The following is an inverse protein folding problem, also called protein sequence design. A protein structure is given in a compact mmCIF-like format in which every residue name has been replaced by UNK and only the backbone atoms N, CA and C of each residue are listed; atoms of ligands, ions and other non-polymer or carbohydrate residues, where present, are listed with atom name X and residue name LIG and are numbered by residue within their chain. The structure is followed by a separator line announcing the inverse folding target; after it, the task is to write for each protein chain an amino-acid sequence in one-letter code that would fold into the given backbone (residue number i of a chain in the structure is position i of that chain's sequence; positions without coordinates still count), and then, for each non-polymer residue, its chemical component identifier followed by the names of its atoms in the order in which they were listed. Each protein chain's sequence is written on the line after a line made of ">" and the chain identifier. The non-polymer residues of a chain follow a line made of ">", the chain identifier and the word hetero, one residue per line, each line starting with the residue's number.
data_IF_986015408836
#
_entry.id   IF_986015408836
#
_cell.length_a   1.000
_cell.length_b   1.000
_cell.length_c   1.000
_cell.angle_alpha   90.00
_cell.angle_beta   90.00
_cell.angle_gamma   90.00
#
_symmetry.space_group_name_H-M   'P 1'
#
loop_
_entity.id
_entity.type
_entity.pdbx_description
1 polymer ?
#
# COMPACT_ATOMS: atom_id res chain seq x y z
N UNK A 1 10.34 -6.82 51.05
CA UNK A 1 10.99 -5.98 50.27
C UNK A 1 10.30 -5.72 49.34
N UNK A 2 9.29 -4.53 49.08
CA UNK A 2 8.15 -4.13 48.09
C UNK A 2 8.98 -3.69 46.65
N UNK A 3 9.20 -5.09 45.58
CA UNK A 3 9.81 -4.67 44.54
C UNK A 3 9.26 -3.29 44.37
N UNK A 4 10.27 -2.27 43.82
CA UNK A 4 9.87 -1.34 42.92
C UNK A 4 9.06 -2.04 41.52
N UNK A 5 7.82 -1.37 40.51
CA UNK A 5 7.67 -1.47 39.85
C UNK A 5 8.17 -1.23 38.50
N UNK A 6 8.75 -2.79 37.82
CA UNK A 6 9.84 -2.20 36.60
C UNK A 6 8.82 -1.99 35.55
N UNK A 7 9.06 -0.41 35.57
CA UNK A 7 8.56 0.61 34.84
C UNK A 7 9.30 0.88 33.08
N UNK A 8 9.36 0.84 31.86
CA UNK A 8 9.48 1.21 30.90
C UNK A 8 9.58 2.55 31.29
N UNK A 9 11.07 3.40 30.34
CA UNK A 9 11.20 4.46 30.52
C UNK A 9 10.68 5.37 29.06
N UNK A 10 10.60 6.49 28.80
CA UNK A 10 9.96 6.85 27.35
C UNK A 10 11.29 6.81 26.44
N UNK A 11 12.38 6.78 26.89
CA UNK A 11 13.72 5.99 26.09
C UNK A 11 13.60 4.58 25.47
N UNK A 12 13.16 4.14 26.29
CA UNK A 12 13.09 2.11 25.95
C UNK A 12 11.70 2.33 25.37
N UNK A 13 10.34 3.03 24.88
CA UNK A 13 9.38 2.90 24.61
C UNK A 13 9.96 3.65 22.77
N UNK A 14 10.48 4.86 22.91
CA UNK A 14 10.80 5.86 21.79
C UNK A 14 11.93 4.48 20.71
N UNK A 15 12.81 4.05 21.77
CA UNK A 15 13.55 3.35 20.77
C UNK A 15 13.17 1.93 20.05
N UNK A 16 11.88 1.44 21.09
CA UNK A 16 11.27 -0.01 20.76
C UNK A 16 10.27 0.66 19.51
N UNK A 17 9.65 1.54 19.34
CA UNK A 17 9.03 2.40 18.26
C UNK A 17 10.16 2.75 16.98
N UNK A 18 11.30 3.43 17.40
CA UNK A 18 12.37 3.76 16.39
C UNK A 18 12.91 2.10 15.72
N UNK A 19 12.89 1.28 16.12
CA UNK A 19 13.77 -0.16 15.90
C UNK A 19 12.15 -0.38 14.80
N UNK A 20 10.85 -0.44 15.12
CA UNK A 20 9.27 -0.61 14.73
C UNK A 20 9.68 -0.29 13.24
N UNK A 21 9.56 1.34 12.98
CA UNK A 21 9.52 2.27 11.88
C UNK A 21 10.72 1.82 11.12
N UNK A 22 11.63 1.35 11.52
CA UNK A 22 13.15 1.32 10.13
C UNK A 22 13.08 -0.02 9.94
N UNK A 23 12.55 -1.39 10.37
CA UNK A 23 12.48 -2.68 11.03
C UNK A 23 11.73 -3.83 10.57
N UNK A 24 10.51 -3.32 11.13
CA UNK A 24 9.14 -3.65 10.90
C UNK A 24 9.19 -4.49 9.22
N UNK A 25 9.57 -4.05 8.62
CA UNK A 25 9.47 -4.85 6.90
C UNK A 25 11.07 -5.28 6.31
N UNK A 26 11.94 -4.99 7.66
CA UNK A 26 13.44 -5.50 7.11
C UNK A 26 13.89 -7.32 7.01
N UNK A 27 12.69 -7.98 7.61
CA UNK A 27 12.79 -9.33 7.25
C UNK A 27 11.83 -10.14 7.20
N UNK A 28 10.99 -9.81 6.41
CA UNK A 28 10.16 -10.15 5.42
C UNK A 28 10.54 -11.75 5.66
N UNK A 29 9.56 -12.90 5.61
CA UNK A 29 9.78 -14.08 5.36
C UNK A 29 8.16 -14.54 5.22
N UNK A 30 7.85 -15.97 4.32
CA UNK A 30 6.70 -16.59 3.92
C UNK A 30 6.08 -17.38 5.57
N UNK A 31 7.04 -17.63 5.83
CA UNK A 31 6.55 -18.36 7.44
C UNK A 31 5.98 -17.47 8.54
N UNK A 32 6.23 -16.33 8.63
CA UNK A 32 5.82 -15.43 9.71
C UNK A 32 5.66 -13.84 9.62
N UNK A 33 5.92 -13.48 8.25
CA UNK A 33 6.11 -12.02 7.68
C UNK A 33 6.72 -11.01 8.71
N UNK A 34 6.10 -10.44 8.91
CA UNK A 34 6.75 -9.35 10.27
C UNK A 34 7.29 -9.72 11.46
N UNK A 35 7.00 -11.22 11.64
CA UNK A 35 7.28 -11.77 12.64
C UNK A 35 8.85 -11.37 13.51
N UNK A 36 9.40 -11.36 12.95
CA UNK A 36 10.87 -11.09 13.10
C UNK A 36 11.22 -9.70 13.13
N UNK A 37 10.42 -8.80 12.71
CA UNK A 37 10.61 -7.52 12.52
C UNK A 37 9.82 -7.02 14.11
N UNK A 38 8.95 -7.50 14.22
CA UNK A 38 8.37 -7.53 15.32
C UNK A 38 9.20 -8.30 16.91
N UNK A 39 9.44 -9.12 16.68
CA UNK A 39 10.52 -9.27 17.71
C UNK A 39 11.89 -8.34 18.14
N UNK A 40 12.64 -7.82 16.76
CA UNK A 40 13.39 -7.11 16.86
C UNK A 40 12.65 -5.54 17.48
N UNK A 41 11.83 -5.76 17.24
CA UNK A 41 11.43 -4.14 17.90
C UNK A 41 11.27 -4.38 19.44
N UNK A 42 10.65 -5.39 19.86
CA UNK A 42 10.20 -5.45 21.57
C UNK A 42 11.55 -5.88 22.03
N UNK A 43 13.13 -6.25 21.42
CA UNK A 43 14.03 -6.18 21.76
C UNK A 43 14.46 -5.03 23.03
N UNK A 44 14.21 -4.04 23.14
CA UNK A 44 14.65 -3.10 23.91
C UNK A 44 13.39 -3.18 25.15
N UNK A 45 11.99 -3.08 24.93
CA UNK A 45 11.21 -3.70 25.92
C UNK A 45 11.61 -4.89 26.86
N UNK A 46 11.92 -6.31 25.99
CA UNK A 46 12.42 -7.40 26.67
C UNK A 46 13.14 -6.89 28.03
N UNK A 47 14.61 -6.49 27.10
CA UNK A 47 15.87 -6.72 27.89
C UNK A 47 15.74 -5.31 29.16
N UNK A 48 14.30 -4.63 28.97
CA UNK A 48 14.34 -3.72 30.55
C UNK A 48 13.52 -4.37 31.45
N UNK A 49 12.16 -5.38 30.65
CA UNK A 49 11.70 -5.90 31.86
C UNK A 49 12.26 -7.45 32.47
N UNK A 50 12.99 -7.64 31.64
CA UNK A 50 13.17 -9.50 31.91
C UNK A 50 14.91 -9.32 32.34
N UNK A 51 15.38 -10.00 33.40
CA UNK A 51 17.13 -9.93 33.88
C UNK A 51 18.10 -10.95 33.14
N UNK A 52 17.51 -12.57 33.13
CA UNK A 52 17.89 -13.62 33.17
C UNK A 52 17.84 -13.84 31.51
N UNK A 53 18.96 -14.75 31.08
CA UNK A 53 18.81 -14.83 29.61
C UNK A 53 17.96 -16.30 29.12
N UNK A 54 17.25 -16.96 30.20
CA UNK A 54 16.71 -17.64 30.02
C UNK A 54 14.60 -17.01 30.02
N UNK A 55 14.82 -16.22 31.02
CA UNK A 55 13.66 -15.55 29.87
C UNK A 55 13.44 -14.76 29.24
N UNK A 56 14.47 -13.49 28.56
CA UNK A 56 14.56 -12.92 27.92
C UNK A 56 14.43 -13.60 26.23
N UNK A 57 15.31 -14.81 26.33
CA UNK A 57 14.91 -16.09 25.42
C UNK A 57 13.31 -16.06 25.20
N UNK A 58 12.77 -16.71 26.15
CA UNK A 58 11.63 -17.21 26.32
C UNK A 58 10.67 -15.96 25.72
N UNK A 59 10.80 -14.98 26.21
CA UNK A 59 10.00 -13.54 25.76
C UNK A 59 9.89 -13.41 24.22
N UNK A 60 11.10 -13.25 23.60
CA UNK A 60 11.22 -13.11 22.24
C UNK A 60 10.90 -14.21 21.35
N UNK A 61 10.56 -15.59 21.85
CA UNK A 61 10.12 -16.62 21.09
C UNK A 61 8.79 -16.27 21.08
N UNK A 62 8.14 -15.80 21.99
CA UNK A 62 6.67 -15.71 21.85
C UNK A 62 6.22 -14.39 20.93
N UNK A 63 7.77 -13.08 20.64
CA UNK A 63 7.38 -12.30 19.76
C UNK A 63 7.47 -12.73 18.30
N UNK A 64 8.37 -13.78 17.94
CA UNK A 64 8.27 -14.68 16.64
C UNK A 64 7.61 -15.22 16.07
N UNK A 65 6.21 -15.01 16.22
CA UNK A 65 5.26 -15.69 15.53
C UNK A 65 5.15 -15.00 14.51
N UNK A 66 4.06 -15.81 13.92
CA UNK A 66 3.28 -15.35 12.41
C UNK A 66 2.58 -13.52 12.75
N UNK A 67 3.14 -12.67 12.84
CA UNK A 67 2.40 -10.91 12.21
C UNK A 67 2.19 -10.25 10.68
N UNK A 68 1.64 -9.64 10.58
CA UNK A 68 1.17 -8.77 9.03
C UNK A 68 -0.17 -7.75 9.21
N UNK A 69 0.21 -6.52 9.47
CA UNK A 69 -0.37 -5.39 9.15
C UNK A 69 0.54 -4.46 8.92
N UNK A 70 -0.29 -3.28 8.08
CA UNK A 70 0.58 -2.10 7.72
C UNK A 70 1.05 -1.46 9.25
N UNK A 71 2.12 -0.74 9.14
CA UNK A 71 3.46 -0.49 9.87
C UNK A 71 3.37 0.66 10.53
N UNK A 72 2.67 1.13 10.17
CA UNK A 72 2.30 2.99 10.65
C UNK A 72 1.15 2.71 11.38
N UNK A 73 -0.50 2.21 11.33
CA UNK A 73 -1.16 2.33 11.71
C UNK A 73 -1.14 0.81 12.95
N UNK A 74 -0.63 -0.21 12.24
CA UNK A 74 -0.39 -1.47 12.97
C UNK A 74 0.48 -1.37 13.84
N UNK A 75 1.69 0.19 13.98
CA UNK A 75 2.46 0.05 14.68
C UNK A 75 1.39 0.41 16.66
N UNK A 76 0.41 0.54 16.28
CA UNK A 76 -0.72 0.42 17.56
C UNK A 76 -0.58 -0.89 18.55
N UNK A 77 -0.25 -2.45 17.61
CA UNK A 77 0.16 -3.71 18.27
C UNK A 77 1.06 -3.44 19.40
N UNK A 78 2.45 -3.35 18.39
CA UNK A 78 3.66 -3.36 19.29
C UNK A 78 3.54 -2.12 20.97
N UNK A 79 3.22 -0.93 20.50
CA UNK A 79 2.48 -0.25 21.72
C UNK A 79 2.07 -0.72 22.49
N UNK A 80 0.92 -1.55 22.10
CA UNK A 80 -0.15 -2.47 23.10
C UNK A 80 0.59 -4.10 24.25
N UNK A 81 1.70 -4.55 23.10
CA UNK A 81 2.41 -5.67 23.61
C UNK A 81 3.15 -4.96 24.59
N UNK A 82 3.61 -4.05 24.29
CA UNK A 82 4.74 -3.24 24.93
C UNK A 82 4.03 -3.28 26.69
N UNK A 83 3.29 -2.48 26.56
CA UNK A 83 2.33 -2.09 28.35
C UNK A 83 1.70 -3.54 28.68
N UNK A 84 1.34 -4.83 27.48
CA UNK A 84 1.06 -5.77 28.27
C UNK A 84 2.44 -6.83 29.20
N UNK A 85 3.57 -6.57 27.99
CA UNK A 85 4.89 -7.06 28.37
C UNK A 85 5.20 -6.75 30.05
N UNK A 86 5.34 -4.97 30.16
CA UNK A 86 5.65 -4.54 31.38
C UNK A 86 4.33 -4.86 32.50
N UNK A 87 2.87 -5.03 32.37
CA UNK A 87 2.18 -5.68 33.60
C UNK A 87 2.67 -7.18 34.05
N UNK A 88 2.87 -8.05 32.99
CA UNK A 88 3.24 -9.27 33.26
C UNK A 88 4.51 -9.02 33.79
N UNK A 89 5.89 -8.42 33.35
CA UNK A 89 6.87 -8.15 34.58
C UNK A 89 6.61 -8.21 36.01
N UNK A 90 5.53 -7.19 36.14
CA UNK A 90 5.27 -6.53 37.39
C UNK A 90 4.07 -7.51 38.11
N UNK A 91 4.03 -9.09 37.72
CA UNK A 91 3.17 -10.06 38.53
C UNK A 91 1.19 -9.95 37.52
N UNK A 92 1.15 -8.92 36.55
CA UNK A 92 0.13 -9.64 36.10
C UNK A 92 -0.10 -10.69 35.59
N UNK A 93 -1.25 -11.61 35.98
CA UNK A 93 -2.00 -12.64 35.01
C UNK A 93 -1.89 -12.39 33.47
N UNK A 94 -1.48 -12.31 32.97
CA UNK A 94 -0.82 -12.16 31.19
C UNK A 94 -0.49 -13.16 30.67
N UNK A 95 -1.02 -14.30 30.25
CA UNK A 95 -0.55 -15.79 29.67
C UNK A 95 -0.25 -15.44 27.90
N UNK A 96 0.68 -15.92 27.27
CA UNK A 96 1.08 -15.54 25.70
C UNK A 96 -0.05 -16.19 25.35
N UNK A 97 -1.30 -17.03 25.14
CA UNK A 97 -2.36 -16.59 24.82
C UNK A 97 -3.01 -15.68 24.90
N UNK A 98 -3.05 -14.16 25.75
CA UNK A 98 -3.58 -13.47 25.66
C UNK A 98 -2.88 -12.50 24.52
N UNK A 99 -1.69 -12.43 24.78
CA UNK A 99 -0.76 -11.54 24.41
C UNK A 99 -1.06 -11.74 22.64
N UNK A 100 -0.61 -13.16 22.34
CA UNK A 100 -0.77 -13.48 21.19
C UNK A 100 -2.36 -13.66 20.68
N UNK A 101 -3.43 -13.22 21.25
CA UNK A 101 -5.02 -13.00 20.68
C UNK A 101 -4.90 -11.67 20.41
N UNK A 102 -4.67 -10.55 21.26
CA UNK A 102 -4.06 -9.41 20.84
C UNK A 102 -3.84 -9.09 19.46
N UNK A 103 -2.26 -9.73 19.75
CA UNK A 103 -1.72 -9.45 17.85
C UNK A 103 -2.83 -9.97 16.92
N UNK A 104 -3.34 -11.60 16.97
CA UNK A 104 -3.93 -11.36 15.96
C UNK A 104 -5.28 -10.96 15.59
N UNK A 105 -6.27 -10.34 16.68
CA UNK A 105 -7.16 -9.87 16.99
C UNK A 105 -7.29 -8.41 16.08
N UNK A 106 -6.16 -8.18 16.24
CA UNK A 106 -5.67 -6.07 15.50
C UNK A 106 -4.96 -6.74 13.95
N UNK A 107 -4.24 -7.44 13.94
CA UNK A 107 -3.72 -7.60 12.46
C UNK A 107 -4.80 -6.93 11.26
N UNK A 108 -5.53 -8.25 11.11
CA UNK A 108 -6.76 -8.09 9.82
C UNK A 108 -7.21 -6.30 10.04
N UNK A 109 -8.41 -5.66 11.09
CA UNK A 109 -8.63 -4.22 11.24
C UNK A 109 -7.46 -3.43 10.99
N UNK A 110 -6.51 -3.47 11.62
CA UNK A 110 -5.49 -2.56 11.57
C UNK A 110 -4.74 -2.35 9.97
N UNK A 111 -4.67 -3.57 9.53
CA UNK A 111 -4.13 -3.82 8.00
C UNK A 111 -5.23 -2.84 7.15
N UNK A 112 -6.00 -3.12 7.25
CA UNK A 112 -7.39 -2.67 6.01
C UNK A 112 -7.28 -1.26 6.20
N UNK A 113 -7.18 -0.97 7.82
CA UNK A 113 -7.73 0.38 7.98
C UNK A 113 -6.06 1.45 7.46
N UNK A 114 -4.81 0.41 7.38
CA UNK A 114 -3.52 1.38 7.43
C UNK A 114 -3.77 1.59 6.32
N UNK A 115 -3.37 0.26 5.62
CA UNK A 115 -3.54 0.46 3.93
C UNK A 115 -4.49 1.36 3.20
N UNK A 116 -5.57 1.56 3.52
CA UNK A 116 -6.47 2.80 3.17
C UNK A 116 -5.90 4.14 3.41
N UNK A 117 -5.66 3.88 4.58
CA UNK A 117 -4.91 5.51 4.96
C UNK A 117 -3.49 5.39 4.06
N UNK A 118 -2.84 5.09 4.34
CA UNK A 118 -1.29 5.44 3.87
C UNK A 118 -1.25 5.40 2.50
N UNK A 119 -1.71 4.36 1.97
CA UNK A 119 -1.58 3.80 0.25
C UNK A 119 -2.82 4.51 -0.41
N UNK A 120 -4.22 4.37 0.54
CA UNK A 120 -4.93 5.19 -0.72
C UNK A 120 -5.54 6.65 -0.25
N UNK A 121 -4.95 7.31 0.79
CA UNK A 121 -5.07 8.93 0.80
C UNK A 121 -4.06 9.73 1.13
N UNK A 122 -3.25 9.08 2.04
CA UNK A 122 -1.90 10.02 2.24
C UNK A 122 -0.95 9.80 1.11
N UNK A 123 -0.62 8.72 0.26
CA UNK A 123 0.20 8.79 -0.43
C UNK A 123 -0.23 9.31 -2.12
N UNK A 124 -1.50 8.99 -2.09
CA UNK A 124 -2.12 9.93 -4.08
C UNK A 124 -2.17 11.46 -3.73
N UNK A 125 -2.43 11.82 -2.95
CA UNK A 125 -2.90 13.18 -2.32
C UNK A 125 -1.41 13.86 -2.38
N UNK A 126 -0.90 13.55 -1.69
CA UNK A 126 0.52 14.30 -1.50
C UNK A 126 1.52 13.84 -3.15
N UNK A 127 1.23 12.82 -3.30
CA UNK A 127 2.22 12.23 -4.76
C UNK A 127 1.28 13.27 -6.13
N UNK A 128 0.08 13.93 -5.96
CA UNK A 128 -0.48 14.45 -6.68
C UNK A 128 -0.26 15.84 -6.84
N UNK A 129 -0.40 16.34 -5.65
CA UNK A 129 0.29 17.75 -5.28
C UNK A 129 1.58 17.69 -5.54
N UNK A 130 2.70 17.07 -5.32
CA UNK A 130 3.72 16.50 -6.10
C UNK A 130 4.15 16.57 -7.77
N UNK A 131 2.91 15.80 -8.02
CA UNK A 131 3.48 15.80 -9.45
C UNK A 131 3.14 17.35 -10.09
N UNK A 132 1.73 17.99 -9.32
CA UNK A 132 1.38 19.18 -10.21
C UNK A 132 2.70 20.16 -9.88
N UNK A 133 3.47 20.45 -9.13
CA UNK A 133 4.51 21.24 -8.99
C UNK A 133 5.88 20.49 -9.79
N UNK A 134 6.48 19.38 -9.97
CA UNK A 134 7.19 18.41 -10.58
C UNK A 134 7.06 18.89 -12.58
N UNK A 135 5.61 18.91 -12.74
CA UNK A 135 5.27 19.11 -13.81
C UNK A 135 5.83 20.32 -14.43
N UNK A 136 5.89 21.40 -14.13
CA UNK A 136 6.39 23.02 -14.34
C UNK A 136 8.00 23.16 -13.76
N UNK A 137 8.57 21.93 -13.82
CA UNK A 137 9.97 21.95 -13.73
C UNK A 137 10.89 21.90 -12.69
N UNK A 138 9.62 22.31 -11.38
CA UNK A 138 10.41 22.69 -10.11
C UNK A 138 10.63 21.05 -9.35
N UNK A 139 11.56 21.52 -8.74
CA UNK A 139 12.61 20.55 -7.80
C UNK A 139 11.33 20.76 -6.67
N UNK A 140 10.62 21.45 -5.88
CA UNK A 140 9.67 21.55 -4.69
C UNK A 140 8.61 20.70 -5.30
N UNK A 141 8.23 20.06 -6.34
CA UNK A 141 7.99 18.99 -6.23
C UNK A 141 7.96 17.85 -5.10
N UNK A 142 9.28 17.17 -5.94
CA UNK A 142 10.10 16.04 -5.20
C UNK A 142 10.05 15.94 -3.46
N UNK A 143 10.46 16.84 -3.26
CA UNK A 143 11.39 17.72 -2.18
C UNK A 143 9.44 17.86 -0.81
N UNK A 144 9.33 18.64 -1.79
CA UNK A 144 7.62 18.27 -0.83
C UNK A 144 6.55 16.95 -0.32
N UNK A 145 6.82 16.27 -1.61
CA UNK A 145 6.22 14.82 -1.39
C UNK A 145 7.01 14.06 -0.60
N UNK A 146 8.69 14.06 -0.48
CA UNK A 146 9.29 13.56 0.55
C UNK A 146 9.37 13.98 1.94
N UNK A 147 9.21 15.12 2.14
CA UNK A 147 9.24 16.01 3.48
C UNK A 147 7.63 15.87 4.29
N UNK A 148 6.32 15.85 3.47
CA UNK A 148 5.17 15.88 3.85
C UNK A 148 4.93 14.29 3.72
N UNK A 149 5.54 13.49 2.71
CA UNK A 149 4.60 11.97 2.95
C UNK A 149 5.47 11.30 4.51
N UNK A 150 6.60 11.95 4.41
CA UNK A 150 7.75 11.23 5.27
C UNK A 150 6.94 11.77 7.25
N UNK A 151 7.01 12.72 6.96
CA UNK A 151 6.27 13.66 8.07
C UNK A 151 5.38 12.88 8.47
N UNK A 152 4.38 13.07 7.34
CA UNK A 152 2.38 12.59 8.06
C UNK A 152 2.81 10.80 8.48
N UNK A 153 4.10 9.78 7.61
CA UNK A 153 4.20 8.26 8.20
C UNK A 153 4.64 8.43 9.36
N UNK A 154 5.32 9.11 9.82
CA UNK A 154 6.31 8.89 11.01
C UNK A 154 5.18 9.77 12.16
N UNK A 155 4.77 10.98 12.02
CA UNK A 155 4.18 11.01 12.90
C UNK A 155 2.58 9.97 13.32
N UNK A 156 2.22 9.50 12.10
CA UNK A 156 1.11 8.75 12.16
C UNK A 156 1.39 7.18 13.09
N UNK A 157 2.77 6.86 12.47
CA UNK A 157 3.65 6.07 13.18
C UNK A 157 3.67 5.95 14.69
N UNK A 158 4.25 6.85 15.03
CA UNK A 158 4.52 7.57 16.54
C UNK A 158 3.09 8.28 17.51
N UNK A 159 2.17 8.74 16.84
CA UNK A 159 1.03 8.75 17.40
C UNK A 159 0.47 7.31 18.07
N UNK A 160 0.29 6.56 16.90
CA UNK A 160 -0.14 5.14 16.70
C UNK A 160 0.41 4.63 18.01
N UNK A 161 1.92 4.05 18.25
CA UNK A 161 2.35 3.60 18.94
C UNK A 161 2.32 4.01 19.94
N UNK A 162 2.38 5.20 20.42
CA UNK A 162 2.31 5.46 21.61
C UNK A 162 0.90 5.74 22.22
N UNK A 163 0.09 5.66 21.58
CA UNK A 163 -1.26 5.33 22.08
C UNK A 163 -1.50 3.74 22.12
N UNK A 164 -0.73 2.81 21.37
CA UNK A 164 -1.00 1.70 21.37
C UNK A 164 -0.55 1.38 23.00
N UNK A 165 0.79 1.81 23.73
CA UNK A 165 1.48 1.72 25.16
C UNK A 165 0.21 2.83 26.16
N UNK A 166 -0.14 3.92 25.74
CA UNK A 166 -1.35 4.08 26.98
C UNK A 166 -2.42 3.80 27.37
N UNK A 167 -2.85 3.11 25.67
CA UNK A 167 -4.29 2.51 25.71
C UNK A 167 -3.94 1.33 26.66
N UNK A 168 -2.76 0.46 26.04
CA UNK A 168 -1.96 -1.01 26.93
C UNK A 168 -2.76 -0.85 28.31
N UNK A 169 -2.45 0.08 29.67
CA UNK A 169 -2.35 0.01 30.99
C UNK A 169 -4.25 0.37 30.79
N UNK A 170 -4.85 0.86 30.37
CA UNK A 170 -6.66 0.84 30.72
C UNK A 170 -7.20 -0.12 30.06
N UNK A 171 -6.31 -1.02 28.98
CA UNK A 171 -6.63 -1.50 28.04
C UNK A 171 -6.69 -3.15 29.02
N UNK A 172 -5.34 -3.11 29.51
CA UNK A 172 -5.08 -4.51 30.84
C UNK A 172 -6.37 -4.98 31.12
N UNK A 173 -7.20 -4.18 31.58
CA UNK A 173 -8.33 -4.56 32.91
C UNK A 173 -9.24 -5.32 31.58
N UNK A 174 -9.38 -4.06 30.55
CA UNK A 174 -11.06 -4.08 29.81
C UNK A 174 -10.84 -5.28 28.52
N UNK A 175 -9.49 -5.74 28.49
CA UNK A 175 -9.06 -6.76 27.32
C UNK A 175 -8.69 -7.73 28.03
N UNK A 176 -8.75 -8.26 29.19
CA UNK A 176 -8.88 -9.55 30.11
C UNK A 176 -10.51 -9.76 30.44
N UNK A 177 -11.15 -8.77 30.62
CA UNK A 177 -13.12 -8.96 30.39
C UNK A 177 -13.43 -9.12 28.78
N UNK A 178 -12.41 -9.38 28.15
CA UNK A 178 -12.69 -9.64 26.71
C UNK A 178 -13.70 -8.64 26.12
N UNK A 179 -14.38 -8.30 26.22
CA UNK A 179 -15.54 -6.95 25.32
C UNK A 179 -14.71 -5.79 24.70
N UNK A 180 -13.26 -5.37 25.04
CA UNK A 180 -12.60 -4.30 24.33
C UNK A 180 -12.12 -4.13 23.16
N UNK A 181 -11.51 -5.54 23.77
CA UNK A 181 -10.74 -5.78 22.22
C UNK A 181 -11.74 -5.99 20.71
N UNK A 182 -13.33 -6.62 21.17
CA UNK A 182 -14.05 -6.52 20.00
C UNK A 182 -14.21 -5.31 19.37
N UNK A 183 -14.84 -4.30 20.64
CA UNK A 183 -15.17 -3.19 20.56
C UNK A 183 -14.27 -2.52 19.70
N UNK A 184 -13.21 -2.65 19.81
CA UNK A 184 -11.53 -1.91 18.99
C UNK A 184 -11.76 -2.38 17.73
N UNK A 185 -11.94 -3.57 17.45
CA UNK A 185 -11.91 -4.75 16.11
C UNK A 185 -12.87 -3.78 15.37
N UNK A 186 -13.84 -3.74 15.96
CA UNK A 186 -15.75 -3.14 15.19
C UNK A 186 -15.23 -1.82 15.06
N UNK A 187 -14.85 -0.80 15.68
CA UNK A 187 -14.74 0.51 15.37
C UNK A 187 -13.47 0.64 14.62
N UNK A 188 -12.30 0.09 14.34
CA UNK A 188 -11.13 -0.47 13.15
C UNK A 188 -12.25 -0.31 12.12
N UNK A 189 -12.81 -1.87 11.61
CA UNK A 189 -13.54 -1.83 10.87
C UNK A 189 -14.29 -1.12 10.44
N UNK A 190 -15.06 -0.53 10.73
CA UNK A 190 -16.17 0.60 10.66
C UNK A 190 -15.25 1.60 10.35
N UNK A 191 -14.55 2.55 10.68
CA UNK A 191 -13.30 3.37 10.01
C UNK A 191 -12.97 2.76 8.75
N UNK A 192 -12.28 1.51 9.03
CA UNK A 192 -11.90 1.07 7.17
C UNK A 192 -12.75 1.26 6.57
N UNK A 193 -14.05 0.62 6.62
CA UNK A 193 -15.18 0.56 5.20
C UNK A 193 -15.17 1.71 4.83
N UNK A 194 -15.17 3.13 5.41
CA UNK A 194 -15.70 4.31 5.58
C UNK A 194 -14.70 5.06 4.32
N UNK A 195 -13.76 4.98 5.05
CA UNK A 195 -12.54 5.33 4.47
C UNK A 195 -12.62 4.99 2.90
N UNK A 196 -12.47 3.68 2.82
CA UNK A 196 -12.24 2.79 1.41
C UNK A 196 -13.45 3.26 0.46
N UNK A 197 -14.46 3.29 0.67
CA UNK A 197 -16.13 3.86 0.40
C UNK A 197 -15.25 5.55 0.06
N UNK A 198 -15.13 6.26 0.97
CA UNK A 198 -15.04 7.52 0.41
C UNK A 198 -14.34 7.56 -0.73
N UNK A 199 -12.70 7.05 -0.59
CA UNK A 199 -11.28 7.07 -1.51
C UNK A 199 -12.74 6.60 -3.07
N UNK A 200 -12.93 5.57 -2.81
CA UNK A 200 -13.55 4.82 -4.39
C UNK A 200 -14.42 6.03 -4.89
N UNK A 201 -15.40 6.82 -4.00
CA UNK A 201 -16.27 7.75 -4.87
C UNK A 201 -15.47 9.32 -5.12
N UNK A 202 -14.15 9.62 -4.27
CA UNK A 202 -13.52 10.66 -4.79
C UNK A 202 -12.27 10.02 -6.22
N UNK A 203 -11.90 9.28 -6.47
CA UNK A 203 -11.19 8.95 -7.53
C UNK A 203 -11.17 7.80 -8.64
N UNK A 204 -12.49 7.03 -8.31
CA UNK A 204 -12.86 6.27 -9.35
C UNK A 204 -13.84 7.47 -10.41
N UNK A 205 -13.50 7.30 -11.51
CA UNK A 205 -14.16 8.44 -12.55
C UNK A 205 -14.49 7.70 -13.36
N UNK A 206 -15.80 8.31 -13.92
CA UNK A 206 -16.41 7.44 -14.81
C UNK A 206 -17.91 8.06 -15.69
N UNK A 207 -17.31 8.35 -16.91
CA UNK A 207 -18.30 9.00 -17.57
C UNK A 207 -18.94 8.30 -18.70
N UNK A 208 -20.28 8.44 -19.24
CA UNK A 208 -20.86 8.01 -20.62
C UNK A 208 -20.39 9.44 -21.75
N UNK A 209 -20.31 9.31 -22.76
CA UNK A 209 -20.72 10.25 -23.91
C UNK A 209 -21.43 10.29 -24.92
N UNK A 210 -22.93 9.47 -24.23
CA UNK A 210 -23.62 9.36 -24.92
C UNK A 210 -25.12 10.88 -24.93
N UNK A 211 -24.90 11.46 -26.02
CA UNK A 211 -25.61 12.57 -25.94
C UNK A 211 -26.80 12.28 -26.87
N UNK A 212 -27.80 11.93 -26.35
CA UNK A 212 -29.05 11.90 -27.21
C UNK A 212 -29.38 13.24 -27.74
N UNK A 213 -30.36 13.05 -28.84
CA UNK A 213 -30.60 14.60 -29.88
C UNK A 213 -32.26 13.85 -29.95
N UNK A 214 -32.87 15.13 -29.35
CA UNK A 214 -34.32 15.06 -29.31
C UNK A 214 -34.45 16.22 -29.36
N UNK A 215 -34.80 16.17 -31.14
CA UNK A 215 -35.24 17.89 -31.84
C UNK A 215 -33.74 18.14 -31.58
N UNK A 216 -34.16 20.06 -31.50
CA UNK A 216 -32.81 20.87 -31.53
C UNK A 216 -32.08 20.55 -30.08
N UNK A 217 -32.06 19.98 -29.16
CA UNK A 217 -31.72 19.80 -27.97
C UNK A 217 -30.92 18.94 -27.67
N UNK A 218 -29.84 19.18 -27.61
CA UNK A 218 -28.73 17.33 -27.03
C UNK A 218 -29.11 17.56 -25.57
N UNK A 219 -29.19 16.20 -25.05
CA UNK A 219 -29.94 15.78 -23.61
C UNK A 219 -28.28 15.27 -23.37
N UNK A 220 -27.87 15.41 -22.59
CA UNK A 220 -26.50 14.90 -22.06
C UNK A 220 -26.90 13.55 -21.05
N UNK A 221 -27.32 12.48 -21.29
CA UNK A 221 -27.66 11.14 -20.98
C UNK A 221 -26.55 11.05 -19.40
N UNK A 222 -25.83 11.35 -19.08
CA UNK A 222 -25.34 11.07 -17.48
C UNK A 222 -25.29 12.51 -16.87
N UNK A 223 -25.38 13.81 -17.27
CA UNK A 223 -25.43 15.05 -16.53
C UNK A 223 -27.30 15.19 -15.87
N UNK A 224 -28.03 14.57 -16.92
CA UNK A 224 -28.88 15.24 -16.96
C UNK A 224 -29.98 14.50 -16.25
N UNK A 225 -29.73 13.15 -16.18
CA UNK A 225 -30.50 12.14 -15.89
C UNK A 225 -30.41 11.26 -15.22
N UNK A 226 -28.42 10.63 -15.51
CA UNK A 226 -28.05 9.61 -14.01
C UNK A 226 -27.60 11.28 -13.16
N UNK A 227 -27.08 11.73 -13.21
CA UNK A 227 -26.64 12.34 -12.30
C UNK A 227 -27.36 12.82 -11.27
N UNK A 228 -28.50 13.06 -11.76
CA UNK A 228 -29.93 13.99 -10.96
C UNK A 228 -30.55 12.93 -10.32
N UNK A 229 -30.35 11.57 -10.76
CA UNK A 229 -30.65 10.40 -9.45
C UNK A 229 -29.86 10.35 -8.43
N UNK A 230 -28.54 9.90 -8.91
CA UNK A 230 -27.34 9.55 -8.15
C UNK A 230 -26.30 9.56 -8.60
N UNK A 231 -25.62 11.21 -8.25
CA UNK A 231 -24.51 11.63 -8.49
C UNK A 231 -23.14 10.34 -8.37
N UNK A 232 -22.71 10.49 -9.58
CA UNK A 232 -21.73 8.89 -9.19
C UNK A 232 -22.02 7.36 -8.82
N UNK A 233 -22.91 7.52 -9.79
CA UNK A 233 -23.79 5.74 -9.99
C UNK A 233 -23.30 5.04 -10.64
N UNK A 234 -22.48 5.47 -11.91
CA UNK A 234 -21.36 4.56 -12.64
C UNK A 234 -20.38 4.22 -12.26
N UNK A 235 -19.32 5.53 -11.20
CA UNK A 235 -18.29 4.96 -10.70
C UNK A 235 -18.70 3.69 -9.14
N UNK A 236 -19.42 3.92 -8.43
CA UNK A 236 -20.06 2.83 -7.54
C UNK A 236 -20.43 1.78 -8.33
N UNK A 237 -21.58 1.41 -9.25
CA UNK A 237 -21.35 0.36 -10.48
C UNK A 237 -20.50 -0.59 -10.16
N UNK A 238 -19.28 -0.02 -11.31
CA UNK A 238 -17.57 -0.31 -11.58
C UNK A 238 -17.39 -0.74 -10.03
N UNK A 239 -17.19 0.04 -9.20
CA UNK A 239 -16.41 -0.14 -7.57
C UNK A 239 -16.73 -1.67 -7.18
N UNK A 240 -18.29 -1.78 -7.22
CA UNK A 240 -19.16 -2.70 -6.96
C UNK A 240 -19.16 -4.13 -7.66
N UNK A 241 -18.79 -3.66 -9.11
CA UNK A 241 -18.45 -4.59 -10.05
C UNK A 241 -17.35 -5.89 -9.82
N UNK A 242 -16.36 -4.65 -9.69
CA UNK A 242 -15.16 -5.10 -9.38
C UNK A 242 -14.83 -5.86 -8.64
N UNK A 243 -15.15 -5.47 -6.97
CA UNK A 243 -15.23 -5.91 -5.69
C UNK A 243 -15.89 -7.40 -5.93
N UNK A 244 -17.17 -7.65 -6.84
CA UNK A 244 -17.71 -8.90 -6.65
C UNK A 244 -16.80 -9.54 -7.70
N UNK A 245 -16.51 -9.32 -8.43
CA UNK A 245 -15.50 -10.20 -9.29
C UNK A 245 -14.21 -10.80 -8.34
N UNK A 246 -13.45 -9.78 -8.41
CA UNK A 246 -12.37 -10.33 -6.67
C UNK A 246 -13.25 -11.19 -5.67
N UNK A 247 -14.23 -10.78 -5.27
CA UNK A 247 -14.74 -11.66 -4.22
C UNK A 247 -15.38 -13.22 -4.73
N UNK A 248 -15.28 -13.43 -6.28
CA UNK A 248 -14.95 -14.76 -6.96
C UNK A 248 -13.36 -15.13 -7.10
N UNK A 249 -12.49 -15.00 -6.54
CA UNK A 249 -11.03 -15.24 -6.40
C UNK A 249 -10.89 -15.42 -8.05
N UNK A 250 -11.24 -13.80 -8.98
CA UNK A 250 -10.30 -14.09 -9.90
C UNK A 250 -9.59 -13.09 -10.27
N UNK A 251 -8.55 -13.18 -10.99
CA UNK A 251 -7.26 -13.11 -10.71
C UNK A 251 -7.01 -11.23 -10.67
N UNK A 252 -6.64 -10.47 -10.29
CA UNK A 252 -6.24 -8.55 -10.22
C UNK A 252 -5.87 -8.81 -11.76
N UNK A 253 -5.09 -9.16 -12.34
CA UNK A 253 -4.50 -8.94 -13.76
C UNK A 253 -5.81 -9.04 -14.85
N UNK A 254 -6.24 -10.22 -14.63
CA UNK A 254 -7.46 -10.27 -15.73
C UNK A 254 -8.33 -9.45 -15.35
N UNK A 255 -8.76 -8.67 -14.05
CA UNK A 255 -10.16 -7.96 -13.57
C UNK A 255 -9.68 -6.41 -14.03
N UNK A 256 -8.14 -6.10 -14.32
CA UNK A 256 -7.46 -4.99 -14.88
C UNK A 256 -7.16 -5.17 -16.13
N UNK A 257 -7.23 -6.72 -17.00
CA UNK A 257 -7.29 -6.26 -18.09
C UNK A 257 -8.49 -6.27 -18.99
N UNK A 258 -9.29 -6.74 -18.18
CA UNK A 258 -10.89 -6.31 -18.91
C UNK A 258 -11.23 -5.02 -18.70
N UNK A 259 -10.81 -4.13 -17.36
CA UNK A 259 -11.02 -3.13 -17.55
C UNK A 259 -10.11 -1.93 -18.50
N UNK A 260 -9.22 -2.26 -18.70
CA UNK A 260 -8.08 -2.04 -20.33
C UNK A 260 -9.28 -2.37 -21.36
N UNK A 261 -9.50 -3.05 -21.99
CA UNK A 261 -10.66 -3.48 -22.72
C UNK A 261 -11.72 -2.92 -23.14
N UNK A 262 -12.50 -3.01 -22.01
CA UNK A 262 -13.57 -1.60 -21.95
C UNK A 262 -13.19 -0.40 -21.66
N UNK A 263 -12.53 0.30 -21.20
CA UNK A 263 -11.53 1.33 -21.66
C UNK A 263 -11.83 1.85 -22.84
N UNK A 264 -10.67 0.67 -23.91
CA UNK A 264 -10.39 1.13 -24.67
C UNK A 264 -11.91 0.79 -26.01
N UNK A 265 -12.35 -0.11 -25.45
CA UNK A 265 -13.77 -0.18 -26.62
C UNK A 265 -14.78 1.01 -26.43
N UNK A 266 -14.93 1.40 -24.74
CA UNK A 266 -15.46 2.53 -24.69
C UNK A 266 -15.27 3.70 -25.49
N UNK A 267 -14.05 4.16 -25.44
CA UNK A 267 -13.71 5.15 -26.34
C UNK A 267 -13.90 4.97 -27.90
N UNK A 268 -13.03 3.51 -28.67
CA UNK A 268 -13.41 3.76 -29.94
C UNK A 268 -15.07 3.51 -30.40
N UNK A 269 -16.26 3.43 -29.66
CA UNK A 269 -17.47 2.94 -30.09
C UNK A 269 -17.96 4.30 -29.17
N UNK A 270 -17.66 5.00 -28.42
CA UNK A 270 -17.96 6.46 -28.14
C UNK A 270 -18.87 6.88 -27.20
N UNK A 271 -18.94 5.80 -26.27
CA UNK A 271 -20.03 5.45 -24.88
C UNK A 271 -19.78 5.79 -23.88
N UNK A 272 -18.34 6.18 -23.78
CA UNK A 272 -17.66 6.70 -22.29
C UNK A 272 -16.99 7.81 -22.83
N UNK A 273 -17.45 8.92 -21.83
CA UNK A 273 -16.66 10.00 -21.66
C UNK A 273 -15.50 10.19 -21.61
N UNK A 274 -14.58 10.98 -22.31
CA UNK A 274 -12.92 11.13 -22.50
C UNK A 274 -13.04 12.52 -23.12
N UNK A 275 -12.83 13.33 -21.90
CA UNK A 275 -12.15 14.83 -21.81
C UNK A 275 -10.59 14.27 -22.11
N UNK A 276 -10.36 14.73 -23.69
CA UNK A 276 -9.03 14.67 -24.25
C UNK A 276 -8.09 15.58 -23.20
N UNK A 277 -7.26 15.56 -22.32
CA UNK A 277 -5.88 16.57 -22.21
C UNK A 277 -4.37 16.34 -23.33
N UNK A 278 -4.67 14.99 -24.07
CA UNK A 278 -3.89 15.06 -25.34
C UNK A 278 -3.88 13.52 -25.03
N UNK A 279 -4.29 12.71 -25.81
CA UNK A 279 -3.95 11.38 -26.44
C UNK A 279 -4.29 11.74 -27.97
N UNK A 280 -3.29 11.88 -28.58
CA UNK A 280 -3.15 12.11 -30.24
C UNK A 280 -3.39 10.81 -30.92
N UNK A 281 -3.76 10.65 -32.19
CA UNK A 281 -3.81 9.02 -32.93
C UNK A 281 -2.27 8.47 -33.01
N UNK A 282 -1.54 9.75 -32.69
CA UNK A 282 0.38 9.26 -32.51
C UNK A 282 0.66 8.55 -31.49
N UNK A 283 0.36 9.31 -30.63
CA UNK A 283 0.40 8.46 -29.09
C UNK A 283 -0.18 7.43 -29.13
N UNK A 284 -1.48 6.97 -29.44
CA UNK A 284 -1.87 5.31 -29.88
C UNK A 284 -1.25 4.63 -30.78
N UNK A 285 -0.91 5.04 -31.87
CA UNK A 285 0.33 4.21 -33.13
C UNK A 285 1.89 4.57 -32.22
N UNK A 286 2.22 5.06 -31.58
CA UNK A 286 3.64 5.16 -30.70
C UNK A 286 3.27 3.72 -29.81
N UNK A 287 2.24 3.27 -29.18
CA UNK A 287 2.43 2.31 -28.47
C UNK A 287 1.90 1.00 -28.79
N UNK A 288 1.37 1.08 -29.99
CA UNK A 288 1.06 -0.11 -30.76
C UNK A 288 2.58 -0.50 -31.45
N UNK A 289 3.22 0.24 -32.24
CA UNK A 289 4.47 0.34 -32.73
C UNK A 289 5.54 -0.28 -31.41
N UNK A 290 5.09 0.27 -30.05
CA UNK A 290 6.24 0.02 -29.08
C UNK A 290 6.10 -1.29 -28.51
N UNK A 291 4.91 -1.93 -28.64
CA UNK A 291 4.32 -3.28 -28.18
C UNK A 291 4.92 -4.35 -29.72
N UNK A 292 4.71 -3.92 -30.28
CA UNK A 292 4.98 -4.83 -32.24
C UNK A 292 6.22 -4.77 -32.20
N UNK A 293 7.35 -3.71 -31.36
CA UNK A 293 8.99 -4.26 -31.27
C UNK A 293 9.47 -4.99 -30.41
N UNK A 294 8.66 -4.66 -29.17
CA UNK A 294 8.99 -5.45 -27.77
C UNK A 294 8.42 -6.80 -28.45
N UNK A 295 7.46 -7.63 -28.64
CA UNK A 295 7.01 -9.08 -29.44
C UNK A 295 8.13 -9.63 -30.61
N UNK A 296 8.55 -8.59 -31.25
CA UNK A 296 10.14 -8.89 -31.97
C UNK A 296 11.29 -9.27 -31.59
N UNK A 297 11.26 -9.11 -30.77
CA UNK A 297 12.84 -8.55 -29.80
C UNK A 297 12.34 -10.14 -28.15
N UNK A 298 11.51 -10.38 -28.14
CA UNK A 298 10.77 -11.54 -27.16
C UNK A 298 10.87 -12.90 -28.46
N UNK A 299 10.82 -12.60 -29.24
CA UNK A 299 11.09 -14.29 -30.59
C UNK A 299 11.81 -14.43 -29.90
N UNK A 300 12.49 -16.16 -30.16
CA UNK A 300 13.50 -16.78 -29.51
C UNK A 300 14.34 -17.29 -31.11
N UNK A 301 15.69 -16.52 -31.72
CA UNK A 301 16.25 -16.20 -32.12
C UNK A 301 17.52 -15.32 -32.07
N UNK A 302 18.59 -15.54 -32.25
CA UNK A 302 19.82 -14.61 -31.90
C UNK A 302 19.79 -13.54 -32.80
N UNK A 303 19.81 -13.68 -34.01
CA UNK A 303 19.58 -12.68 -35.18
C UNK A 303 18.39 -11.63 -35.33
N UNK A 304 17.59 -11.84 -34.75
CA UNK A 304 16.08 -11.62 -34.83
C UNK A 304 16.03 -10.72 -33.72
N UNK A 305 17.27 -11.20 -32.27
CA UNK A 305 16.86 -10.56 -31.49
C UNK A 305 17.70 -8.83 -31.49
N UNK A 306 18.93 -9.35 -32.25
CA UNK A 306 20.02 -8.19 -32.27
C UNK A 306 19.10 -7.54 -33.40
N UNK A 307 18.30 -7.47 -33.78
CA UNK A 307 17.69 -6.88 -35.13
C UNK A 307 16.62 -5.55 -34.55
N UNK A 308 15.41 -6.49 -33.26
CA UNK A 308 14.09 -6.35 -32.54
C UNK A 308 15.46 -5.05 -31.61
N UNK A 309 16.30 -5.27 -30.81
CA UNK A 309 17.20 -4.43 -30.27
C UNK A 309 17.56 -3.11 -30.67
N UNK A 310 17.92 -2.85 -31.82
CA UNK A 310 18.02 -1.86 -32.61
C UNK A 310 17.24 -0.99 -33.35
N UNK A 311 15.85 -2.13 -33.57
CA UNK A 311 14.70 -1.37 -33.98
C UNK A 311 13.80 -1.00 -33.01
N UNK A 312 13.78 -0.89 -32.18
CA UNK A 312 13.69 0.26 -30.52
C UNK A 312 14.37 0.71 -29.90
N UNK A 313 15.58 0.21 -30.43
CA UNK A 313 16.57 1.83 -30.10
C UNK A 313 16.03 2.82 -30.83
N UNK A 314 15.98 2.78 -32.16
CA UNK A 314 16.06 3.83 -33.30
C UNK A 314 14.08 4.23 -33.29
N UNK A 315 13.15 3.21 -33.24
CA UNK A 315 12.17 3.49 -32.87
C UNK A 315 11.85 4.78 -31.59
N UNK A 316 12.35 4.74 -30.26
CA UNK A 316 12.53 5.02 -29.52
C UNK A 316 13.11 6.76 -29.76
N UNK A 317 14.56 6.82 -30.68
CA UNK A 317 15.25 7.89 -30.74
C UNK A 317 14.54 8.98 -31.88
N UNK A 318 13.83 8.19 -32.62
CA UNK A 318 12.97 8.86 -33.62
C UNK A 318 11.82 9.69 -32.88
N UNK A 319 11.08 8.63 -32.37
CA UNK A 319 10.01 9.42 -31.23
C UNK A 319 10.74 10.71 -30.44
N UNK A 320 11.74 10.44 -29.90
CA UNK A 320 12.77 11.30 -28.94
C UNK A 320 13.00 12.90 -29.82
N UNK A 321 13.06 12.71 -31.10
CA UNK A 321 13.64 13.46 -31.92
C UNK A 321 12.22 14.42 -32.77
N UNK A 322 11.05 13.58 -32.73
CA UNK A 322 9.87 14.33 -33.39
C UNK A 322 8.95 14.95 -32.05
N UNK A 323 9.47 14.72 -31.10
CA UNK A 323 8.88 15.67 -29.94
C UNK A 323 8.99 17.15 -29.03
N UNK A 324 10.14 17.85 -30.04
CA UNK A 324 10.97 18.56 -29.52
C UNK A 324 11.42 18.96 -28.49
N UNK A 325 11.35 18.30 -27.05
CA UNK A 325 11.57 18.64 -26.06
C UNK A 325 12.25 17.06 -25.32
N UNK A 326 13.33 17.01 -25.14
CA UNK A 326 14.10 16.51 -23.95
C UNK A 326 13.75 16.67 -22.61
N UNK A 327 13.65 15.76 -21.73
CA UNK A 327 14.47 15.56 -21.08
C UNK A 327 13.69 13.98 -20.16
N UNK A 328 14.25 12.55 -20.89
CA UNK A 328 14.15 11.70 -20.53
C UNK A 328 14.69 10.56 -20.29
N UNK A 329 16.00 10.89 -19.75
CA UNK A 329 16.99 10.07 -18.93
C UNK A 329 16.78 9.58 -18.30
N UNK A 330 15.50 9.68 -17.52
CA UNK A 330 14.78 9.51 -15.92
C UNK A 330 14.11 8.36 -16.08
N UNK A 331 13.77 7.82 -17.76
CA UNK A 331 12.36 6.77 -18.10
C UNK A 331 13.33 6.13 -18.93
N UNK A 332 14.42 6.22 -19.39
CA UNK A 332 15.69 4.71 -19.94
C UNK A 332 15.95 4.42 -18.99
N UNK A 333 16.69 5.01 -17.82
CA UNK A 333 17.26 4.38 -16.59
C UNK A 333 16.00 3.75 -15.68
N UNK A 334 15.07 3.78 -15.49
CA UNK A 334 13.88 3.05 -14.85
C UNK A 334 13.53 1.63 -15.22
N UNK A 335 13.48 1.51 -16.95
CA UNK A 335 13.34 0.45 -17.81
C UNK A 335 14.27 -0.11 -17.53
N UNK A 336 15.19 -0.01 -17.49
CA UNK A 336 16.85 -0.89 -17.64
C UNK A 336 16.86 -1.47 -16.25
N UNK A 337 16.77 -0.78 -15.23
CA UNK A 337 16.48 -1.06 -13.73
C UNK A 337 15.76 -2.22 -13.10
N UNK A 338 13.76 -1.84 -14.21
CA UNK A 338 12.91 -2.67 -13.89
C UNK A 338 12.93 -4.14 -14.89
N UNK A 339 14.01 -4.19 -16.02
CA UNK A 339 14.18 -5.27 -17.07
C UNK A 339 15.20 -5.91 -16.18
N UNK A 340 16.36 -5.81 -15.44
CA UNK A 340 17.47 -5.85 -13.96
C UNK A 340 16.43 -7.53 -13.16
N UNK A 341 15.73 -6.60 -12.94
CA UNK A 341 14.97 -7.00 -11.12
C UNK A 341 14.02 -8.24 -11.92
N UNK A 342 13.65 -7.86 -13.15
CA UNK A 342 12.32 -9.14 -13.85
C UNK A 342 13.42 -10.64 -13.90
N UNK A 343 14.60 -10.68 -14.06
CA UNK A 343 15.27 -11.53 -14.86
C UNK A 343 15.88 -12.70 -13.79
N UNK A 344 14.64 -13.13 -12.52
CA UNK A 344 15.05 -13.87 -11.76
C UNK A 344 16.26 -14.92 -11.64
N UNK A 345 17.34 -14.98 -10.97
CA UNK A 345 18.71 -15.91 -11.09
C UNK A 345 17.47 -17.68 -11.06
N UNK A 346 18.11 -18.55 -12.02
CA UNK A 346 17.53 -19.83 -11.60
C UNK A 346 18.98 -19.78 -10.47
N UNK A 347 18.56 -21.08 -9.52
CA UNK A 347 19.24 -21.01 -8.83
C UNK A 347 20.80 -22.14 -9.04
N UNK A 348 21.96 -21.19 -8.21
CA UNK A 348 23.00 -21.63 -7.75
C UNK A 348 22.93 -22.31 -7.18
N UNK A 349 22.64 -24.08 -7.53
CA UNK A 349 22.74 -25.04 -6.88
C UNK A 349 23.89 -25.47 -7.25
N UNK A 350 25.26 -25.77 -6.85
CA UNK A 350 26.66 -26.61 -7.77
C UNK A 350 27.46 -25.44 -7.21
N UNK A 351 27.97 -25.01 -5.69
CA UNK A 351 28.97 -24.52 -5.69
C UNK A 351 29.47 -24.65 -3.47
N UNK A 352 29.95 -25.73 -3.22
CA UNK A 352 30.22 -25.66 -2.26
C UNK A 352 30.48 -24.92 -0.74
N UNK A 353 30.26 -25.76 0.39
CA UNK A 353 30.07 -24.95 1.70
C UNK A 353 29.38 -24.15 2.10
#
# INVERSE_FOLDING_TARGET
>A
MSQQPNRLTRGDLVRSWLTWLFFSHATYNYERLQGLGFAHAMVPIIRKLYHTPQEISAALKRHLVFFNTEAQVGALVPGVIAALEEERANGGDISDEAINGVKSGLMGPLSGLGDSITQGLITPILLALGISLASEGSLAGPLLYFLLASGAIISLSYLMWSQGYSLGKAAVEKLLAGGALRQLTEAASVMGMMVVGALAAQQVSLSLAANVVVGQKTVHLQSEVLDTVMKGALPLLLTVSVWWLLSRRRSPLAIIGLLFVLGIDGVLLGWLGWTPTTVTWQSVAALILTAALWWLLLTPGGKKRTIGTALVLLSNYVLLLWWGRVDLSAIAGTLVFLWWLWRGHPAAADAAW
#
